data_IF_422998268130
#
_entry.id   IF_422998268130
#
_cell.length_a   1.000
_cell.length_b   1.000
_cell.length_c   1.000
_cell.angle_alpha   90.00
_cell.angle_beta   90.00
_cell.angle_gamma   90.00
#
_symmetry.space_group_name_H-M   'P 1'
#
loop_
_entity.id
_entity.type
_entity.pdbx_description
1 polymer ?
#
# COMPACT_ATOMS: atom_id res chain seq x y z
N UNK A 1 -17.49 20.09 4.92
CA UNK A 1 -17.87 18.98 3.63
C UNK A 1 -16.86 18.30 3.87
N UNK A 2 -17.04 17.26 3.01
CA UNK A 2 -15.90 15.94 3.39
C UNK A 2 -15.31 15.97 2.16
N UNK A 3 -13.59 16.20 2.07
CA UNK A 3 -12.65 16.43 1.27
C UNK A 3 -13.20 15.33 -0.06
N UNK A 4 -13.15 15.87 -1.16
CA UNK A 4 -13.25 15.17 -2.33
C UNK A 4 -11.81 13.97 -2.21
N UNK A 5 -11.90 12.62 -2.77
CA UNK A 5 -11.54 11.30 -2.47
C UNK A 5 -10.61 11.43 -3.81
N UNK A 6 -9.15 10.89 -3.96
CA UNK A 6 -8.69 10.37 -4.72
C UNK A 6 -8.26 9.36 -4.95
N UNK A 7 -8.96 9.05 -6.36
CA UNK A 7 -8.98 7.24 -6.80
C UNK A 7 -8.31 6.84 -7.84
N UNK A 8 -7.33 6.16 -8.24
CA UNK A 8 -7.22 5.47 -9.02
C UNK A 8 -8.06 4.27 -9.69
N UNK A 9 -8.70 4.74 -11.61
CA UNK A 9 -9.34 4.53 -11.97
C UNK A 9 -9.29 3.49 -12.65
N UNK A 10 -8.50 3.38 -13.66
CA UNK A 10 -8.10 2.65 -14.69
C UNK A 10 -6.25 2.65 -14.61
N UNK A 11 -5.78 1.45 -15.13
CA UNK A 11 -4.71 1.69 -16.40
C UNK A 11 -4.14 0.75 -17.27
N UNK A 12 -4.02 1.32 -18.43
CA UNK A 12 -3.66 0.27 -19.67
C UNK A 12 -2.39 0.40 -19.25
N UNK A 13 -1.71 -0.96 -19.52
CA UNK A 13 -0.54 -1.22 -19.62
C UNK A 13 -0.33 -2.42 -21.08
N UNK A 14 0.27 -0.87 -22.10
CA UNK A 14 0.36 -1.24 -23.36
C UNK A 14 1.76 -2.35 -24.06
N UNK A 15 2.43 -2.10 -22.81
CA UNK A 15 3.70 -3.29 -22.70
C UNK A 15 4.62 -2.84 -21.22
N UNK A 16 4.90 -3.87 -20.66
CA UNK A 16 5.71 -3.88 -19.54
C UNK A 16 5.88 -5.66 -19.15
N UNK A 17 7.29 -6.16 -19.24
CA UNK A 17 7.72 -7.42 -19.56
C UNK A 17 6.11 -8.63 -19.86
N UNK A 18 5.65 -8.94 -18.88
CA UNK A 18 4.40 -10.02 -19.52
C UNK A 18 3.27 -9.82 -19.89
N UNK A 19 3.09 -8.10 -19.71
CA UNK A 19 1.98 -7.57 -19.61
C UNK A 19 1.79 -6.87 -20.84
N UNK A 20 1.27 -7.42 -22.05
CA UNK A 20 0.64 -6.49 -23.47
C UNK A 20 -1.09 -6.06 -23.48
N UNK A 21 -0.88 -5.15 -23.85
CA UNK A 21 -2.44 -4.59 -23.86
C UNK A 21 -3.81 -4.86 -23.22
N UNK A 22 -3.11 -4.75 -21.86
CA UNK A 22 -4.13 -5.06 -20.29
C UNK A 22 -4.79 -3.66 -19.59
N UNK A 23 -5.82 -3.93 -20.06
CA UNK A 23 -6.80 -2.86 -19.65
C UNK A 23 -7.63 -3.60 -18.35
N UNK A 24 -7.06 -2.77 -16.99
CA UNK A 24 -7.48 -2.93 -15.62
C UNK A 24 -8.30 -1.86 -14.94
N UNK A 25 -9.23 -2.00 -14.82
CA UNK A 25 -10.34 -1.09 -14.00
C UNK A 25 -10.23 -1.52 -12.37
N UNK A 26 -10.46 -0.60 -11.52
CA UNK A 26 -10.17 -0.85 -9.89
C UNK A 26 -11.22 -0.62 -9.49
N UNK A 27 -11.97 -1.05 -8.75
CA UNK A 27 -12.86 -1.17 -7.74
C UNK A 27 -12.63 0.18 -6.72
N UNK A 28 -13.75 1.13 -5.90
CA UNK A 28 -13.58 2.01 -5.59
C UNK A 28 -12.63 2.22 -4.19
N UNK A 29 -12.99 1.05 -3.48
CA UNK A 29 -12.72 0.47 -2.04
C UNK A 29 -11.66 -0.60 -1.99
N UNK A 30 -12.28 -1.56 -2.74
CA UNK A 30 -11.17 -2.92 -2.80
C UNK A 30 -11.03 -3.67 -4.22
N UNK A 31 -9.49 -4.16 -4.66
CA UNK A 31 -9.44 -4.99 -5.85
C UNK A 31 -9.02 -5.91 -5.46
N UNK A 32 -8.96 -7.07 -6.06
CA UNK A 32 -8.30 -8.31 -5.75
C UNK A 32 -7.76 -8.97 -7.08
N UNK A 33 -6.33 -8.88 -7.13
CA UNK A 33 -5.73 -9.68 -8.72
C UNK A 33 -5.52 -10.68 -8.41
N UNK A 34 -5.89 -11.67 -8.95
CA UNK A 34 -5.57 -13.44 -9.15
C UNK A 34 -4.89 -13.68 -10.61
N UNK A 35 -4.87 -14.83 -10.35
CA UNK A 35 -4.13 -15.39 -11.42
C UNK A 35 -2.73 -16.36 -11.22
N UNK A 36 -2.28 -16.85 -12.26
CA UNK A 36 -1.59 -18.25 -11.23
C UNK A 36 -0.48 -17.72 -11.55
N UNK A 37 0.65 -18.18 -11.45
CA UNK A 37 2.44 -17.72 -10.48
C UNK A 37 2.95 -17.00 -11.90
N UNK A 38 3.49 -16.51 -12.04
CA UNK A 38 4.30 -15.58 -13.14
C UNK A 38 3.55 -14.62 -14.05
N UNK A 39 2.03 -14.38 -13.82
CA UNK A 39 1.35 -13.68 -14.55
C UNK A 39 1.35 -11.88 -14.14
N UNK A 40 2.81 -11.60 -13.74
CA UNK A 40 2.90 -10.53 -13.26
C UNK A 40 2.22 -9.39 -12.35
N UNK A 41 1.08 -10.09 -11.52
CA UNK A 41 0.26 -9.75 -10.51
C UNK A 41 1.27 -8.58 -9.60
N UNK A 42 2.38 -8.54 -8.77
CA UNK A 42 2.87 -8.32 -8.19
C UNK A 42 3.71 -7.30 -8.82
N UNK A 43 4.15 -6.89 -10.33
CA UNK A 43 4.17 -6.39 -11.18
C UNK A 43 3.26 -4.87 -11.39
N UNK A 44 2.01 -5.33 -11.71
CA UNK A 44 1.11 -4.60 -11.26
C UNK A 44 0.63 -3.71 -10.31
N UNK A 45 0.85 -4.41 -8.85
CA UNK A 45 0.89 -3.30 -7.86
C UNK A 45 1.83 -2.45 -7.51
N UNK A 46 3.45 -3.11 -8.20
CA UNK A 46 4.67 -2.14 -8.42
C UNK A 46 4.36 -0.89 -9.17
N UNK A 47 3.61 -1.17 -10.83
CA UNK A 47 3.51 0.22 -11.36
C UNK A 47 2.61 0.89 -10.37
N UNK A 48 1.56 0.52 -9.94
CA UNK A 48 0.77 1.27 -8.55
C UNK A 48 1.51 2.04 -8.10
N UNK A 49 2.32 1.38 -6.73
CA UNK A 49 3.21 2.40 -6.46
C UNK A 49 3.71 3.62 -6.48
N UNK A 50 4.38 3.22 -8.15
CA UNK A 50 5.04 4.19 -8.85
C UNK A 50 4.09 5.18 -9.38
N UNK A 51 3.09 5.53 -9.31
CA UNK A 51 2.21 6.43 -9.53
C UNK A 51 2.16 7.82 -8.72
N UNK A 52 2.25 6.99 -7.65
CA UNK A 52 2.09 8.04 -6.42
C UNK A 52 3.16 8.68 -5.56
N UNK A 53 2.86 9.49 -5.17
CA UNK A 53 4.50 9.99 -4.37
C UNK A 53 3.38 11.01 -2.77
N UNK A 54 3.64 11.08 -1.64
CA UNK A 54 3.36 11.80 -0.67
C UNK A 54 4.78 12.45 -0.19
N UNK A 55 5.10 13.43 -0.95
CA UNK A 55 6.51 13.78 -0.33
C UNK A 55 6.58 15.47 -0.50
N UNK A 56 5.57 15.92 -1.46
CA UNK A 56 5.33 17.41 -1.15
C UNK A 56 4.12 17.81 -1.63
N UNK A 57 3.60 18.81 -1.05
CA UNK A 57 2.52 19.51 -1.89
C UNK A 57 2.60 20.35 -2.54
N UNK A 58 2.76 20.19 -4.03
CA UNK A 58 2.98 21.52 -4.43
C UNK A 58 1.79 22.85 -5.30
N UNK A 59 1.29 22.17 -4.40
CA UNK A 59 -0.24 23.16 -4.83
C UNK A 59 -0.05 24.49 -3.89
N UNK A 60 0.55 23.78 -3.26
CA UNK A 60 0.54 25.39 -2.18
C UNK A 60 1.67 26.36 -2.07
N UNK A 61 1.44 27.65 -1.69
CA UNK A 61 2.74 28.57 -1.99
C UNK A 61 2.71 29.12 -0.41
N UNK A 62 4.28 28.74 0.09
CA UNK A 62 4.88 27.66 0.13
C UNK A 62 5.05 26.29 -0.62
N UNK A 63 5.48 25.87 -1.44
CA UNK A 63 5.14 24.06 -1.07
C UNK A 63 4.94 23.55 0.31
N UNK A 64 4.11 22.87 0.34
CA UNK A 64 4.75 22.07 1.87
C UNK A 64 5.15 20.37 2.01
N UNK A 65 6.12 20.36 3.32
CA UNK A 65 6.70 19.02 3.10
C UNK A 65 6.02 18.29 3.75
N UNK A 66 5.66 17.21 2.91
CA UNK A 66 4.43 16.03 3.33
C UNK A 66 5.00 14.99 3.92
N UNK A 67 6.68 14.93 4.17
CA UNK A 67 7.37 13.84 4.68
C UNK A 67 7.65 14.24 6.34
N UNK A 68 7.14 15.08 6.85
CA UNK A 68 7.32 15.44 8.24
C UNK A 68 5.63 14.46 8.76
N UNK A 69 4.88 14.14 8.03
CA UNK A 69 3.35 12.87 8.27
C UNK A 69 4.23 11.59 7.62
N UNK A 70 4.94 10.58 9.31
CA UNK A 70 5.45 9.45 9.07
C UNK A 70 4.28 8.29 9.49
N UNK A 71 4.58 7.17 8.81
CA UNK A 71 4.09 6.06 8.91
C UNK A 71 4.02 5.66 10.43
N UNK A 72 3.54 4.63 10.91
CA UNK A 72 4.01 4.19 12.02
C UNK A 72 5.41 3.23 12.34
N UNK A 73 5.68 2.95 11.42
CA UNK A 73 6.92 2.76 10.75
C UNK A 73 8.45 3.98 10.40
N UNK A 74 7.76 5.05 11.52
CA UNK A 74 8.63 6.39 10.92
C UNK A 74 9.17 6.40 9.38
N UNK A 75 8.66 6.07 8.49
CA UNK A 75 8.72 6.04 7.13
C UNK A 75 8.13 7.42 6.07
N UNK A 76 7.84 7.09 5.14
CA UNK A 76 6.88 8.06 4.74
C UNK A 76 5.96 6.89 3.81
N UNK A 77 4.77 7.76 3.42
CA UNK A 77 3.86 7.45 2.94
C UNK A 77 4.32 7.15 0.89
N UNK A 78 5.67 6.92 0.47
CA UNK A 78 6.00 6.74 -0.31
C UNK A 78 6.45 5.31 -0.65
N UNK A 79 5.93 4.21 -1.74
CA UNK A 79 7.04 2.85 -2.28
C UNK A 79 7.76 3.37 -3.16
N UNK A 80 8.74 2.88 -3.20
CA UNK A 80 9.95 3.29 -4.18
C UNK A 80 9.74 2.08 -4.92
N UNK A 81 9.94 1.95 -6.64
CA UNK A 81 9.92 1.14 -7.81
C UNK A 81 11.10 -0.02 -6.94
N UNK A 82 11.81 0.58 -6.78
CA UNK A 82 13.32 -0.73 -6.22
C UNK A 82 13.36 -1.22 -4.90
N UNK A 83 12.21 -0.79 -4.08
CA UNK A 83 11.87 -1.37 -2.96
C UNK A 83 11.23 -2.72 -2.89
N UNK A 84 10.41 -2.56 -4.07
CA UNK A 84 9.56 -4.04 -3.95
C UNK A 84 10.37 -4.81 -5.74
N UNK A 85 10.58 -4.36 -6.72
CA UNK A 85 10.90 -4.68 -7.85
C UNK A 85 12.26 -4.69 -7.85
N UNK A 86 13.14 -5.54 -8.60
CA UNK A 86 14.41 -5.47 -9.13
C UNK A 86 14.08 -5.35 -10.58
N UNK A 87 15.02 -4.23 -11.39
CA UNK A 87 14.90 -3.75 -12.75
C UNK A 87 15.98 -4.45 -13.55
N UNK A 88 15.54 -5.17 -14.66
CA UNK A 88 16.74 -6.02 -15.30
C UNK A 88 17.47 -5.09 -16.01
N UNK A 89 18.98 -4.67 -16.19
CA UNK A 89 19.33 -3.94 -17.32
C UNK A 89 19.27 -4.60 -18.67
N UNK A 90 19.00 -6.19 -18.75
CA UNK A 90 18.77 -6.80 -20.26
C UNK A 90 17.47 -5.97 -20.85
N UNK A 91 16.35 -6.48 -19.73
CA UNK A 91 14.86 -6.87 -19.90
C UNK A 91 14.29 -5.27 -19.96
N UNK A 92 14.51 -4.53 -18.82
CA UNK A 92 13.88 -3.60 -18.33
C UNK A 92 14.77 -2.22 -18.82
N UNK A 93 14.82 -2.07 -20.21
CA UNK A 93 15.59 -1.03 -20.59
C UNK A 93 14.62 0.19 -21.14
N UNK A 94 15.22 1.68 -20.80
CA UNK A 94 14.67 2.50 -21.56
C UNK A 94 13.15 2.50 -23.39
N UNK A 95 11.75 2.79 -22.55
CA UNK A 95 10.89 2.56 -23.71
C UNK A 95 10.35 1.12 -23.51
N UNK A 96 10.77 0.25 -22.54
CA UNK A 96 10.11 -0.90 -22.31
C UNK A 96 8.87 -1.13 -21.52
N UNK A 97 8.67 0.03 -21.37
CA UNK A 97 7.52 0.05 -20.04
C UNK A 97 6.27 1.54 -21.34
N UNK A 98 5.25 0.97 -21.64
CA UNK A 98 4.50 1.88 -21.69
C UNK A 98 3.20 1.58 -20.70
N UNK A 99 2.32 2.63 -19.71
CA UNK A 99 1.50 2.26 -19.31
C UNK A 99 0.93 3.76 -18.79
N UNK A 100 -0.45 3.20 -19.52
CA UNK A 100 -1.92 4.77 -19.48
C UNK A 100 -2.45 5.01 -18.58
N UNK A 101 -2.59 5.78 -17.56
CA UNK A 101 -3.17 5.86 -16.06
C UNK A 101 -4.49 6.82 -16.40
N UNK A 102 -5.46 6.26 -15.46
CA UNK A 102 -6.79 7.30 -14.90
C UNK A 102 -6.71 7.45 -13.63
N UNK A 103 -6.91 8.74 -13.28
CA UNK A 103 -6.28 8.52 -11.63
C UNK A 103 -7.98 9.98 -12.05
N UNK A 104 -8.88 10.17 -10.75
CA UNK A 104 -9.58 11.35 -10.24
C UNK A 104 -8.62 11.85 -8.96
N UNK A 105 -8.37 12.92 -9.12
CA UNK A 105 -7.26 13.57 -8.08
C UNK A 105 -8.01 14.12 -7.17
N UNK A 106 -8.62 13.74 -6.43
CA UNK A 106 -9.49 14.64 -5.23
C UNK A 106 -8.66 15.61 -4.22
N UNK A 107 -7.61 16.39 -4.65
CA UNK A 107 -6.66 17.90 -3.80
C UNK A 107 -7.28 18.64 -5.05
N UNK A 108 -6.95 18.49 -6.68
CA UNK A 108 -6.94 19.25 -7.30
C UNK A 108 -8.32 19.12 -7.91
N UNK A 109 -9.45 17.74 -7.64
CA UNK A 109 -10.71 17.89 -8.11
C UNK A 109 -10.68 17.95 -9.65
N UNK A 110 -9.91 16.81 -9.97
CA UNK A 110 -9.46 16.90 -11.40
C UNK A 110 -9.53 15.48 -11.83
N UNK A 111 -10.23 14.98 -13.42
CA UNK A 111 -9.69 14.17 -13.86
C UNK A 111 -8.22 13.96 -14.76
N UNK A 112 -7.44 13.02 -14.12
CA UNK A 112 -5.97 13.57 -15.16
C UNK A 112 -6.14 11.58 -15.97
N UNK A 113 -6.34 12.17 -17.00
CA UNK A 113 -6.21 11.04 -18.00
C UNK A 113 -5.09 11.34 -19.17
N UNK A 114 -4.03 12.02 -18.58
CA UNK A 114 -2.71 12.27 -19.43
C UNK A 114 -1.36 11.77 -19.11
N UNK A 115 -2.07 10.84 -18.00
CA UNK A 115 -0.78 10.37 -16.85
C UNK A 115 -0.10 8.86 -17.70
N UNK A 116 0.87 9.11 -17.94
CA UNK A 116 1.63 7.56 -18.61
C UNK A 116 3.16 7.13 -17.33
N UNK A 117 3.05 6.27 -17.26
CA UNK A 117 4.40 5.36 -17.14
C UNK A 117 5.49 5.20 -17.40
N UNK A 118 6.61 5.27 -17.52
CA UNK A 118 7.34 4.74 -18.68
C UNK A 118 8.85 4.20 -18.18
N UNK A 119 9.72 3.88 -18.38
CA UNK A 119 11.27 3.85 -18.28
C UNK A 119 12.22 4.59 -19.33
N UNK A 120 13.11 5.27 -18.81
CA UNK A 120 14.48 6.26 -19.18
C UNK A 120 15.39 6.09 -18.98
N UNK A 121 16.10 5.89 -19.99
CA UNK A 121 17.70 6.28 -19.36
C UNK A 121 17.98 7.60 -18.10
N UNK A 122 19.06 7.28 -17.73
CA UNK A 122 19.67 8.01 -16.88
C UNK A 122 20.99 8.05 -16.94
N UNK A 123 21.90 9.50 -17.08
CA UNK A 123 23.38 9.57 -16.70
C UNK A 123 23.74 9.13 -15.49
N UNK A 124 23.26 9.20 -14.31
CA UNK A 124 23.69 8.26 -13.27
C UNK A 124 23.89 7.62 -12.96
N UNK A 125 23.11 6.15 -13.76
CA UNK A 125 23.15 4.63 -13.17
C UNK A 125 22.67 4.39 -14.02
N UNK A 126 23.46 2.69 -14.69
CA UNK A 126 23.04 1.87 -15.66
C UNK A 126 21.46 1.71 -15.87
N UNK A 127 20.81 1.42 -15.31
CA UNK A 127 19.56 1.11 -15.09
C UNK A 127 18.92 2.06 -15.28
N UNK A 128 17.14 1.74 -16.16
CA UNK A 128 16.32 2.72 -16.46
C UNK A 128 15.80 3.04 -15.32
N UNK A 129 15.10 4.24 -15.09
CA UNK A 129 14.23 4.79 -14.02
C UNK A 129 12.90 5.01 -14.48
N UNK A 130 11.45 4.40 -13.48
CA UNK A 130 10.69 4.41 -13.62
C UNK A 130 9.81 5.81 -13.68
N UNK A 131 9.62 6.86 -14.89
CA UNK A 131 8.99 8.47 -14.36
C UNK A 131 7.99 8.17 -14.93
N UNK A 132 6.64 9.10 -13.92
CA UNK A 132 5.21 9.23 -14.19
C UNK A 132 5.56 10.85 -15.32
N UNK A 133 5.11 10.93 -16.21
CA UNK A 133 4.61 11.85 -17.29
C UNK A 133 3.44 12.42 -17.17
N UNK A 134 2.88 13.80 -17.62
CA UNK A 134 1.43 13.97 -17.66
C UNK A 134 0.59 14.62 -16.41
N UNK A 135 1.29 14.66 -15.35
CA UNK A 135 0.48 15.30 -14.51
C UNK A 135 0.41 16.81 -14.42
N UNK A 136 -0.80 16.99 -15.11
CA UNK A 136 -1.57 18.39 -15.60
C UNK A 136 -2.39 18.84 -14.17
N UNK A 137 -2.60 18.11 -12.98
CA UNK A 137 -3.26 18.31 -11.71
C UNK A 137 -2.99 19.87 -11.45
N UNK A 138 -1.96 20.54 -11.66
CA UNK A 138 -1.46 21.79 -10.78
C UNK A 138 -0.93 22.97 -12.09
N UNK A 139 -1.40 23.59 -12.35
CA UNK A 139 -1.25 24.78 -13.49
C UNK A 139 0.09 25.36 -13.00
N UNK A 140 1.24 25.50 -14.21
CA UNK A 140 2.35 25.96 -14.80
C UNK A 140 3.47 25.16 -13.62
N UNK A 141 3.66 24.05 -12.64
CA UNK A 141 4.20 23.25 -12.72
C UNK A 141 4.83 22.23 -13.38
N UNK A 142 5.75 21.54 -13.29
CA UNK A 142 6.59 20.14 -13.89
C UNK A 142 5.54 19.51 -13.67
N UNK A 143 4.93 18.76 -14.85
CA UNK A 143 4.23 18.07 -15.66
C UNK A 143 4.68 16.12 -15.07
N UNK A 144 5.86 16.09 -15.46
CA UNK A 144 6.77 15.10 -14.88
C UNK A 144 7.44 14.54 -13.46
N UNK A 145 6.01 14.21 -13.17
CA UNK A 145 6.15 13.81 -11.27
C UNK A 145 5.04 13.41 -11.63
N UNK A 146 4.82 12.24 -10.16
CA UNK A 146 4.02 11.51 -9.34
C UNK A 146 2.79 12.35 -8.89
N UNK A 147 1.66 11.87 -8.46
CA UNK A 147 0.42 12.18 -8.07
C UNK A 147 0.56 12.51 -6.51
N UNK A 148 0.47 13.34 -6.02
CA UNK A 148 0.77 13.34 -4.77
C UNK A 148 -0.48 13.25 -3.97
N UNK A 149 0.03 11.59 -3.56
CA UNK A 149 -1.04 11.02 -2.83
C UNK A 149 -0.58 10.02 -2.09
N UNK A 150 -0.87 9.66 -0.26
CA UNK A 150 -0.01 8.30 0.38
C UNK A 150 -0.47 7.38 -0.09
N UNK A 151 0.89 6.82 -0.23
CA UNK A 151 0.56 5.58 -0.55
C UNK A 151 1.44 4.09 0.22
N UNK A 152 0.74 3.48 0.93
CA UNK A 152 1.89 2.21 1.12
C UNK A 152 1.80 0.94 0.88
N UNK A 153 2.79 0.02 1.08
CA UNK A 153 2.90 -1.05 -0.31
C UNK A 153 3.94 -2.02 0.96
N UNK A 154 2.94 -3.03 0.98
CA UNK A 154 2.87 -4.62 1.98
C UNK A 154 3.55 -5.58 0.77
N UNK A 155 5.06 -5.88 0.50
CA UNK A 155 5.40 -6.49 -0.13
C UNK A 155 5.38 -8.08 0.79
N UNK A 156 6.20 -8.98 -0.21
CA UNK A 156 5.76 -10.35 0.49
C UNK A 156 6.91 -10.41 1.87
N UNK A 157 7.80 -9.92 1.62
CA UNK A 157 9.25 -9.38 2.66
C UNK A 157 8.47 -9.46 4.29
N UNK A 158 7.14 -8.42 4.61
CA UNK A 158 6.71 -9.38 5.82
C UNK A 158 6.64 -10.59 6.33
N UNK A 159 6.93 -11.59 5.60
CA UNK A 159 6.88 -13.08 6.25
C UNK A 159 8.31 -13.61 6.40
N UNK A 160 9.18 -12.31 6.53
CA UNK A 160 10.70 -12.83 6.96
C UNK A 160 10.31 -13.25 8.26
N UNK A 161 11.04 -14.10 8.39
CA UNK A 161 10.65 -15.16 10.17
C UNK A 161 11.82 -13.80 11.17
N UNK A 162 11.76 -13.87 12.36
CA UNK A 162 12.06 -13.04 13.10
C UNK A 162 13.32 -12.85 13.61
N UNK A 163 13.64 -14.62 13.39
CA UNK A 163 15.37 -15.22 13.75
C UNK A 163 15.99 -14.62 12.53
N UNK A 164 15.32 -14.24 11.15
CA UNK A 164 16.23 -13.38 10.63
C UNK A 164 16.28 -12.34 10.34
N UNK A 165 15.79 -11.47 11.32
CA UNK A 165 15.74 -9.99 11.54
C UNK A 165 16.68 -9.39 12.37
N UNK A 166 17.30 -8.58 11.59
CA UNK A 166 18.69 -7.78 12.63
C UNK A 166 18.51 -6.81 13.11
N UNK A 167 18.64 -6.68 13.98
CA UNK A 167 18.93 -5.27 15.32
C UNK A 167 17.00 -5.27 15.73
N UNK A 168 16.46 -6.69 15.97
CA UNK A 168 15.20 -6.50 16.89
C UNK A 168 15.21 -5.84 18.07
N UNK A 169 14.50 -4.88 18.05
CA UNK A 169 14.26 -4.22 19.20
C UNK A 169 12.65 -4.11 19.73
N UNK A 170 12.40 -3.36 21.00
CA UNK A 170 10.88 -2.41 21.02
C UNK A 170 11.38 -1.39 20.55
N UNK A 171 10.07 -0.41 20.20
CA UNK A 171 10.16 1.18 19.87
C UNK A 171 8.58 1.21 20.43
N UNK A 172 8.73 2.96 21.30
CA UNK A 172 7.81 3.06 21.73
C UNK A 172 7.36 4.32 20.66
N UNK A 173 5.70 3.67 20.67
CA UNK A 173 4.99 4.96 19.98
C UNK A 173 3.89 5.11 20.23
N UNK A 174 3.93 6.45 21.33
CA UNK A 174 2.72 6.69 22.32
C UNK A 174 1.30 6.76 21.30
N UNK A 175 1.33 6.76 19.98
CA UNK A 175 0.16 6.59 19.35
C UNK A 175 -0.59 5.25 18.94
N UNK A 176 0.61 4.13 19.01
CA UNK A 176 0.62 2.81 19.38
C UNK A 176 -0.13 2.33 20.77
N UNK A 177 0.39 3.33 21.84
CA UNK A 177 0.04 2.88 23.37
C UNK A 177 -1.21 3.46 23.43
N UNK A 178 -1.87 4.76 22.74
CA UNK A 178 -3.16 5.52 22.79
C UNK A 178 -4.39 5.09 22.11
N UNK A 179 -3.90 4.03 21.12
CA UNK A 179 -4.81 3.14 20.22
C UNK A 179 -4.83 1.57 20.44
N UNK A 180 -4.00 1.02 21.71
CA UNK A 180 -3.61 -0.26 21.80
C UNK A 180 -5.15 -1.25 22.02
N UNK A 181 -6.35 -0.89 22.59
CA UNK A 181 -7.40 -1.49 22.66
C UNK A 181 -7.98 -1.75 21.30
N UNK A 182 -8.10 -0.75 20.50
CA UNK A 182 -8.72 -0.51 18.81
C UNK A 182 -7.69 -1.45 17.85
N UNK A 183 -5.93 -1.78 18.11
CA UNK A 183 -5.59 -2.71 17.71
C UNK A 183 -5.74 -3.95 17.97
N UNK A 184 -5.39 -4.30 19.36
CA UNK A 184 -5.90 -5.59 19.66
C UNK A 184 -7.31 -6.30 19.72
N UNK A 185 -8.42 -5.53 19.22
CA UNK A 185 -9.44 -5.85 18.97
C UNK A 185 -9.23 -6.45 17.75
N UNK A 186 -8.56 -5.16 16.81
CA UNK A 186 -8.81 -5.85 15.60
C UNK A 186 -7.91 -7.04 15.10
N UNK A 187 -6.61 -7.26 15.81
CA UNK A 187 -5.64 -8.26 15.63
C UNK A 187 -6.42 -9.36 15.58
N UNK A 188 -6.74 -9.42 17.67
CA UNK A 188 -7.77 -10.68 17.94
C UNK A 188 -8.89 -11.35 16.95
N UNK A 189 -9.36 -10.17 16.44
CA UNK A 189 -10.83 -10.17 15.56
C UNK A 189 -10.09 -10.80 14.31
N UNK A 190 -9.12 -10.85 13.67
CA UNK A 190 -8.15 -11.12 12.53
C UNK A 190 -7.38 -12.84 12.66
N UNK A 191 -7.20 -13.03 13.78
CA UNK A 191 -6.15 -14.08 14.22
C UNK A 191 -7.05 -15.25 14.71
N UNK A 192 -8.28 -14.80 15.31
CA UNK A 192 -9.62 -15.40 15.41
C UNK A 192 -8.91 -16.02 17.08
N UNK A 193 -8.25 -15.31 17.83
CA UNK A 193 -7.81 -15.51 19.33
C UNK A 193 -8.74 -14.51 20.01
N UNK A 194 -8.48 -15.15 21.79
CA UNK A 194 -9.20 -14.59 22.30
C UNK A 194 -8.04 -14.29 23.56
N UNK A 195 -7.18 -14.49 23.39
CA UNK A 195 -6.07 -14.07 24.65
C UNK A 195 -4.99 -13.01 24.05
N UNK A 196 -4.57 -12.60 23.21
CA UNK A 196 -3.97 -11.05 23.02
C UNK A 196 -4.82 -10.45 23.99
N UNK A 197 -3.78 -10.06 24.35
CA UNK A 197 -3.85 -9.10 26.04
C UNK A 197 -2.67 -7.41 25.67
N UNK A 198 -1.80 -7.57 25.18
CA UNK A 198 -0.57 -6.91 25.26
C UNK A 198 -0.13 -5.96 23.39
N UNK A 199 0.41 -5.26 23.61
CA UNK A 199 0.62 -4.61 22.08
C UNK A 199 2.04 -3.90 22.26
N UNK A 200 2.89 -4.65 21.32
CA UNK A 200 4.31 -4.51 21.53
C UNK A 200 4.78 -4.26 19.66
N UNK A 201 5.06 -2.45 19.87
CA UNK A 201 6.02 -2.09 18.49
C UNK A 201 7.08 -3.06 18.60
N UNK A 202 7.84 -3.08 17.34
CA UNK A 202 8.98 -3.86 17.32
C UNK A 202 9.56 -3.24 15.98
N UNK A 203 11.19 -2.81 16.25
CA UNK A 203 12.04 -2.51 15.70
C UNK A 203 12.47 -3.47 14.72
N UNK A 204 13.13 -3.40 13.91
CA UNK A 204 14.01 -4.60 12.85
C UNK A 204 14.43 -4.62 11.32
N UNK A 205 14.69 -5.36 10.84
CA UNK A 205 14.62 -5.69 9.41
C UNK A 205 13.74 -4.93 8.76
N UNK A 206 12.38 -4.90 9.46
CA UNK A 206 11.40 -4.86 8.98
C UNK A 206 10.51 -4.40 10.39
N UNK A 207 9.87 -3.14 10.69
CA UNK A 207 9.39 -2.20 11.43
C UNK A 207 8.50 -2.61 11.47
N UNK A 208 7.28 -3.30 12.61
CA UNK A 208 6.35 -4.08 12.88
C UNK A 208 5.39 -3.56 14.57
N UNK A 209 4.59 -4.39 14.62
CA UNK A 209 3.83 -4.23 15.72
C UNK A 209 2.94 -5.79 16.18
N UNK A 210 3.51 -6.09 17.22
CA UNK A 210 2.37 -7.44 17.64
C UNK A 210 1.61 -7.29 18.66
N UNK A 211 0.90 -7.96 18.52
CA UNK A 211 -0.53 -8.63 19.51
C UNK A 211 0.16 -9.62 20.34
N UNK A 212 0.30 -10.46 21.34
CA UNK A 212 0.75 -11.37 22.30
C UNK A 212 0.12 -11.21 23.58
N UNK A 213 -0.21 -12.19 24.16
CA UNK A 213 -0.47 -13.19 25.39
C UNK A 213 0.15 -12.90 26.50
N UNK A 214 0.07 -13.63 27.68
CA UNK A 214 0.14 -13.20 29.19
C UNK A 214 1.46 -14.36 28.93
N UNK A 215 1.26 -15.56 27.92
CA UNK A 215 1.98 -17.06 27.91
C UNK A 215 3.39 -16.42 27.11
N UNK A 216 3.63 -15.57 26.35
CA UNK A 216 4.52 -15.69 25.53
C UNK A 216 4.71 -14.15 24.95
N UNK A 217 6.23 -13.58 24.71
CA UNK A 217 6.19 -12.39 24.53
C UNK A 217 6.27 -11.85 22.87
N UNK A 218 6.85 -10.71 22.21
CA UNK A 218 7.30 -10.04 21.34
C UNK A 218 8.19 -10.61 20.69
N UNK A 219 9.21 -11.58 21.44
CA UNK A 219 10.48 -12.30 20.74
C UNK A 219 10.20 -13.52 20.34
N UNK A 220 9.09 -14.24 20.91
CA UNK A 220 8.03 -15.73 20.33
C UNK A 220 6.76 -15.58 19.37
N UNK A 221 6.66 -14.55 18.95
CA UNK A 221 5.66 -14.36 18.39
C UNK A 221 6.06 -14.98 17.13
N UNK A 222 4.76 -15.65 15.96
CA UNK A 222 4.47 -16.45 14.72
C UNK A 222 4.94 -15.89 13.82
N UNK A 223 5.12 -16.06 12.79
CA UNK A 223 5.60 -15.13 11.24
C UNK A 223 3.31 -14.66 11.06
N UNK A 224 2.89 -15.45 11.33
CA UNK A 224 1.82 -14.92 10.95
C UNK A 224 1.08 -14.24 11.44
N UNK A 225 1.19 -13.87 13.20
CA UNK A 225 1.22 -13.06 14.31
C UNK A 225 1.68 -11.49 13.55
N UNK A 226 3.43 -11.44 13.51
CA UNK A 226 3.84 -10.63 12.94
C UNK A 226 3.12 -9.97 11.56
N UNK A 227 3.22 -10.81 10.64
CA UNK A 227 1.90 -10.31 9.34
C UNK A 227 0.90 -9.81 9.69
N UNK A 228 -0.13 -9.92 10.13
CA UNK A 228 -1.22 -9.68 11.07
C UNK A 228 -0.80 -8.19 11.50
N UNK A 229 0.48 -7.95 12.25
CA UNK A 229 0.68 -6.60 12.88
C UNK A 229 1.20 -5.46 12.28
N UNK A 230 1.45 -6.21 10.81
CA UNK A 230 2.00 -5.13 9.84
C UNK A 230 1.09 -4.59 9.12
N UNK A 231 -0.10 -5.68 8.67
CA UNK A 231 -1.35 -5.00 8.48
C UNK A 231 -2.05 -4.14 9.18
N UNK A 232 -2.12 -4.65 10.10
CA UNK A 232 -3.16 -2.92 10.82
C UNK A 232 -2.11 -2.28 11.23
N UNK A 233 -0.71 -1.99 11.04
CA UNK A 233 0.24 -1.33 11.25
C UNK A 233 0.19 0.27 10.07
N UNK A 234 -0.65 -0.47 9.24
CA UNK A 234 0.06 -0.02 7.93
C UNK A 234 -2.02 0.71 8.05
N UNK A 235 -2.95 0.13 7.97
CA UNK A 235 -3.87 0.92 8.29
C UNK A 235 -4.14 2.06 9.34
N UNK A 236 -3.43 2.05 10.78
CA UNK A 236 -3.61 2.58 11.98
C UNK A 236 -2.23 3.80 11.38
N UNK A 237 -1.38 3.80 9.95
CA UNK A 237 -0.77 4.85 9.84
C UNK A 237 -1.54 5.80 8.74
N UNK A 238 -2.42 5.04 8.47
CA UNK A 238 -3.63 6.00 7.50
C UNK A 238 -4.62 6.59 8.28
N UNK A 239 -5.01 6.13 9.44
CA UNK A 239 -5.77 6.56 10.15
C UNK A 239 -5.24 7.85 10.93
N UNK A 240 -4.41 7.66 11.19
CA UNK A 240 -3.33 9.05 11.65
C UNK A 240 -2.87 9.75 11.07
N UNK A 241 -2.80 9.50 9.47
CA UNK A 241 -2.44 10.40 8.75
C UNK A 241 -3.56 11.32 8.22
N UNK A 242 -5.23 10.49 8.46
CA UNK A 242 -6.42 11.61 8.11
C UNK A 242 -6.93 12.37 9.48
N UNK A 243 -6.11 12.15 10.52
CA UNK A 243 -6.47 12.65 12.01
C UNK A 243 -5.22 13.88 11.83
N UNK A 244 -4.04 13.79 11.27
CA UNK A 244 -3.15 14.93 11.60
C UNK A 244 -3.05 15.55 10.48
N UNK A 245 -3.46 15.15 8.84
CA UNK A 245 -3.23 15.94 7.83
C UNK A 245 -5.37 16.37 7.33
N UNK A 246 -5.28 17.85 7.42
CA UNK A 246 -6.62 18.43 7.25
C UNK A 246 -6.75 18.29 5.99
N UNK A 247 -6.08 18.21 5.07
CA UNK A 247 -6.28 18.44 3.28
C UNK A 247 -6.09 16.94 3.01
N UNK A 248 -6.27 16.04 3.86
CA UNK A 248 -6.35 14.19 3.37
C UNK A 248 -7.24 14.22 2.34
N UNK A 249 -7.07 13.15 0.90
CA UNK A 249 -7.67 13.41 0.14
C UNK A 249 -8.01 11.41 -0.25
N UNK A 250 -7.90 10.82 0.90
CA UNK A 250 -7.27 9.41 0.92
C UNK A 250 -6.25 8.78 0.87
N UNK A 251 -5.94 7.41 0.79
CA UNK A 251 -4.89 6.74 0.73
C UNK A 251 -5.07 5.19 -0.49
N UNK A 252 -3.78 4.99 -0.52
CA UNK A 252 -3.83 3.52 -1.36
C UNK A 252 -2.95 2.46 -0.48
N UNK A 253 -3.56 1.76 0.10
CA UNK A 253 -2.99 0.60 0.52
C UNK A 253 -2.72 -0.32 -1.25
N UNK A 254 -1.45 -1.11 -0.84
CA UNK A 254 -1.13 -2.20 -1.82
C UNK A 254 -0.43 -3.36 -1.06
N UNK A 255 -1.19 -4.66 -1.42
CA UNK A 255 -0.87 -6.02 -0.52
C UNK A 255 -0.61 -7.01 -1.46
N UNK A 256 0.64 -7.11 -1.30
CA UNK A 256 1.09 -8.58 -2.47
C UNK A 256 0.87 -10.06 -1.70
N UNK A 257 0.24 -10.84 -2.35
CA UNK A 257 -0.15 -12.47 -1.39
C UNK A 257 -0.90 -12.07 -0.67
N UNK A 258 -2.13 -11.40 -0.03
CA UNK A 258 -2.85 -10.82 1.15
C UNK A 258 -3.29 -12.19 1.81
N UNK A 259 -3.28 -13.71 1.00
CA UNK A 259 -3.51 -14.52 1.63
C UNK A 259 -2.53 -15.24 2.50
N UNK A 260 -0.97 -15.02 2.29
CA UNK A 260 0.13 -15.46 2.24
C UNK A 260 -0.17 -15.75 4.12
N UNK A 261 0.51 -16.71 4.64
CA UNK A 261 0.39 -16.80 6.41
C UNK A 261 -0.61 -16.65 6.81
N UNK A 262 -1.98 -16.99 6.25
CA UNK A 262 -3.28 -16.71 6.66
C UNK A 262 -4.55 -17.84 6.83
N UNK A 263 -4.61 -18.45 8.17
CA UNK A 263 -5.45 -19.69 7.65
C UNK A 263 -6.77 -19.08 7.31
N UNK A 264 -7.75 -20.32 6.01
CA UNK A 264 -8.71 -19.85 5.43
C UNK A 264 -10.12 -18.69 6.45
N UNK A 265 -10.26 -19.06 7.31
CA UNK A 265 -11.73 -18.20 8.21
C UNK A 265 -10.30 -16.39 8.55
N UNK A 266 -9.59 -16.67 8.96
CA UNK A 266 -8.32 -15.17 9.11
C UNK A 266 -8.41 -14.64 7.92
N UNK A 267 -8.60 -15.02 6.55
CA UNK A 267 -8.39 -14.76 5.32
C UNK A 267 -9.97 -13.69 5.26
N UNK A 268 -10.70 -14.34 5.25
CA UNK A 268 -12.33 -13.90 5.37
C UNK A 268 -11.97 -12.77 6.42
N UNK A 269 -12.09 -12.59 7.86
CA UNK A 269 -11.76 -11.88 8.75
C UNK A 269 -10.52 -10.49 8.21
N UNK A 270 -9.80 -10.62 7.02
CA UNK A 270 -9.00 -9.58 6.70
C UNK A 270 -9.67 -9.25 5.96
N UNK A 271 -10.46 -9.57 4.94
CA UNK A 271 -11.18 -8.54 3.91
C UNK A 271 -12.39 -7.91 4.61
N UNK A 272 -13.16 -8.09 5.90
CA UNK A 272 -13.69 -7.64 6.55
C UNK A 272 -13.41 -6.59 7.21
N UNK A 273 -11.91 -6.84 8.06
CA UNK A 273 -11.40 -5.39 8.64
C UNK A 273 -10.88 -4.74 7.46
N UNK A 274 -10.51 -4.88 6.08
CA UNK A 274 -9.72 -4.01 5.21
C UNK A 274 -11.05 -3.43 4.45
N UNK A 275 -12.61 -4.21 4.23
CA UNK A 275 -13.64 -3.08 3.93
C UNK A 275 -14.11 -2.12 4.76
N UNK A 276 -14.18 -2.64 6.18
CA UNK A 276 -14.33 -1.69 6.76
C UNK A 276 -13.29 -0.38 6.93
N UNK A 277 -12.07 -0.75 7.20
CA UNK A 277 -11.04 0.40 7.00
C UNK A 277 -10.72 1.43 5.91
N UNK A 278 -11.35 0.66 4.38
CA UNK A 278 -11.55 1.52 3.59
C UNK A 278 -12.35 2.17 3.74
N UNK A 279 -13.72 1.87 3.85
CA UNK A 279 -14.60 3.04 4.17
C UNK A 279 -14.15 4.29 5.20
N UNK A 280 -14.03 3.67 6.63
CA UNK A 280 -13.96 4.86 7.65
C UNK A 280 -12.64 5.56 7.35
N UNK A 281 -11.41 5.47 6.83
CA UNK A 281 -10.20 5.80 6.53
C UNK A 281 -10.15 6.21 4.94
N UNK A 282 -10.88 6.23 4.12
CA UNK A 282 -11.04 6.77 2.83
C UNK A 282 -9.82 6.38 1.87
N UNK A 283 -9.72 4.82 1.80
CA UNK A 283 -8.83 3.93 1.32
C UNK A 283 -9.12 3.42 -0.24
N UNK A 284 -8.10 3.52 -0.93
CA UNK A 284 -8.12 2.37 -1.92
C UNK A 284 -7.48 0.99 -2.08
N UNK A 285 -7.49 0.22 -1.56
CA UNK A 285 -6.91 -1.12 -1.48
C UNK A 285 -7.10 -2.02 -2.52
N UNK A 286 -5.32 -2.19 -3.07
CA UNK A 286 -5.64 -3.41 -3.81
C UNK A 286 -4.55 -4.05 -3.80
N UNK A 287 -4.94 -5.50 -4.11
CA UNK A 287 -4.63 -6.43 -3.31
C UNK A 287 -4.09 -7.60 -4.56
N UNK A 288 -3.21 -8.51 -4.36
CA UNK A 288 -2.80 -10.19 -5.26
C UNK A 288 -3.25 -11.13 -4.10
N UNK A 289 -3.57 -11.99 -4.48
CA UNK A 289 -4.22 -13.15 -4.19
C UNK A 289 -4.64 -14.59 -4.55
N UNK A 290 -4.16 -15.56 -4.49
CA UNK A 290 -4.30 -17.10 -4.63
C UNK A 290 -5.64 -17.70 -4.01
N UNK A 291 -6.10 -17.27 -3.06
CA UNK A 291 -7.00 -17.75 -2.32
C UNK A 291 -8.60 -17.57 -3.23
N UNK A 292 -9.05 -18.97 -3.31
CA UNK A 292 -10.40 -18.67 -3.80
C UNK A 292 -11.76 -18.36 -2.72
N UNK A 293 -11.54 -18.18 -1.80
CA UNK A 293 -12.09 -17.65 -0.60
C UNK A 293 -12.28 -16.28 -0.42
N UNK A 294 -11.23 -15.46 -0.86
CA UNK A 294 -10.98 -14.43 -0.66
C UNK A 294 -11.88 -13.42 -2.33
N UNK A 295 -11.19 -14.34 -3.50
CA UNK A 295 -11.96 -14.10 -4.81
C UNK A 295 -13.16 -14.07 -4.67
N UNK A 296 -13.90 -15.15 -3.91
CA UNK A 296 -15.46 -15.52 -3.85
C UNK A 296 -16.12 -14.37 -2.95
N UNK A 297 -15.82 -14.41 -1.86
CA UNK A 297 -16.16 -12.93 -1.13
C UNK A 297 -16.02 -11.49 -1.56
N UNK A 298 -15.30 -11.11 -2.34
CA UNK A 298 -15.11 -10.10 -3.01
C UNK A 298 -16.08 -9.64 -4.36
N UNK A 299 -16.35 -10.67 -5.05
CA UNK A 299 -16.86 -11.32 -6.12
C UNK A 299 -18.13 -10.93 -5.11
N UNK A 300 -18.47 -11.46 -4.30
CA UNK A 300 -20.22 -11.66 -3.87
C UNK A 300 -20.37 -10.04 -3.50
N UNK A 301 -19.47 -9.24 -3.13
CA UNK A 301 -19.99 -7.88 -2.37
C UNK A 301 -20.00 -7.22 -3.85
N UNK A 302 -18.91 -7.19 -5.16
CA UNK A 302 -19.40 -6.39 -6.18
C UNK A 302 -20.57 -6.43 -6.32
N UNK A 303 -21.27 -7.76 -6.01
CA UNK A 303 -22.48 -7.26 -6.80
C UNK A 303 -23.36 -6.80 -5.87
N UNK A 304 -23.43 -6.32 -5.01
CA UNK A 304 -24.10 -5.65 -3.60
C UNK A 304 -23.80 -4.12 -4.09
N UNK A 305 -22.64 -3.60 -4.08
CA UNK A 305 -22.37 -2.39 -4.47
C UNK A 305 -22.55 -1.66 -5.61
#
# INVERSE_FOLDING_TARGET
>A
MANPITKLKKINVVKFRGLKNINIEFGSRLTVICGKNGTSKSTILGIIAQIFSFTKDLSKNPEVDLTQFKTLTNGTFKSAFSEHFRLSEQFDTAGSMEVRISVYDGASNKHLEKLTLGLYSSSDRDKSRPIVRGNDSIPGKNQSRNVTHPVIFLSLARLLPITLRTDYSTRDVQYINENSDDIRIMSNQLLLKNDGCSVTATKGTIDSMVVHGDNYDHQSVSVGEDNVGQLIQAIFSFKRLKELYADYHGGILLIDEADAGLFPAAQLELINILAKAAKKYDLQIIMTSHSPLIIEDIFNRSKQD
#
